data_IF_977999294608
#
_entry.id   IF_977999294608
#
_cell.length_a   1.000
_cell.length_b   1.000
_cell.length_c   1.000
_cell.angle_alpha   90.00
_cell.angle_beta   90.00
_cell.angle_gamma   90.00
#
_symmetry.space_group_name_H-M   'P 1'
#
loop_
_entity.id
_entity.type
_entity.pdbx_description
1 polymer ?
#
# COMPACT_ATOMS: atom_id res chain seq x y z
N UNK A 1 -11.87 10.51 -46.16
CA UNK A 1 -11.98 11.90 -46.85
C UNK A 1 -11.80 12.96 -46.39
N UNK A 2 -11.31 14.04 -45.76
CA UNK A 2 -11.54 15.32 -45.15
C UNK A 2 -12.27 15.99 -44.45
N UNK A 3 -12.66 16.30 -43.46
CA UNK A 3 -12.74 17.71 -43.00
C UNK A 3 -11.87 18.27 -41.54
N UNK A 4 -10.73 18.56 -41.62
CA UNK A 4 -10.78 20.19 -41.65
C UNK A 4 -10.98 20.50 -40.42
N UNK A 5 -9.94 20.74 -39.64
CA UNK A 5 -9.36 21.40 -38.05
C UNK A 5 -9.92 23.47 -38.60
N UNK A 6 -10.65 23.72 -37.35
CA UNK A 6 -10.48 25.27 -37.67
C UNK A 6 -10.07 25.22 -36.04
N UNK A 7 -9.02 25.60 -35.90
CA UNK A 7 -8.19 26.21 -34.69
C UNK A 7 -7.70 27.96 -35.04
N UNK A 8 -8.46 28.65 -34.31
CA UNK A 8 -8.23 30.22 -34.48
C UNK A 8 -7.00 30.59 -34.15
N UNK A 9 -5.99 30.74 -34.97
CA UNK A 9 -5.44 32.13 -35.00
C UNK A 9 -4.52 32.10 -33.75
N UNK A 10 -3.49 32.03 -33.74
CA UNK A 10 -1.90 32.71 -32.99
C UNK A 10 -1.31 33.64 -33.88
N UNK A 11 -1.14 34.74 -33.24
CA UNK A 11 -0.22 35.83 -33.84
C UNK A 11 1.33 35.63 -33.88
N UNK A 12 2.11 35.64 -34.84
CA UNK A 12 3.24 36.01 -34.94
C UNK A 12 4.08 36.55 -34.13
N UNK A 13 5.23 36.24 -33.52
CA UNK A 13 5.99 37.05 -32.25
C UNK A 13 7.22 38.17 -33.19
N UNK A 14 6.98 39.19 -33.10
CA UNK A 14 7.69 40.63 -33.74
C UNK A 14 8.94 40.11 -33.56
N UNK A 15 9.91 39.99 -34.95
CA UNK A 15 11.40 39.83 -34.62
C UNK A 15 11.97 41.48 -34.62
N UNK A 16 12.18 42.06 -33.42
CA UNK A 16 12.67 42.80 -33.15
C UNK A 16 13.48 43.20 -31.74
N UNK A 17 14.88 42.95 -31.60
CA UNK A 17 15.86 43.47 -30.35
C UNK A 17 16.21 42.15 -29.25
N UNK A 18 17.20 41.13 -30.13
CA UNK A 18 18.38 40.82 -29.44
C UNK A 18 19.33 42.12 -29.02
N UNK A 19 19.42 42.62 -28.16
CA UNK A 19 20.41 43.27 -27.22
C UNK A 19 19.66 43.73 -25.47
N UNK A 20 19.34 42.56 -24.92
CA UNK A 20 18.97 42.91 -23.55
C UNK A 20 19.31 41.75 -22.57
N UNK A 21 20.36 41.15 -23.13
CA UNK A 21 21.11 39.47 -23.10
C UNK A 21 21.94 40.38 -21.63
N UNK A 22 22.13 39.82 -20.17
CA UNK A 22 23.14 39.68 -19.30
C UNK A 22 22.42 41.08 -17.99
N UNK A 23 21.55 41.04 -17.15
CA UNK A 23 21.48 41.90 -16.15
C UNK A 23 20.76 41.38 -15.17
N UNK A 24 19.50 40.28 -15.30
CA UNK A 24 18.31 39.91 -14.72
C UNK A 24 18.65 38.53 -13.83
N UNK A 25 19.73 37.61 -13.71
CA UNK A 25 19.90 36.58 -13.07
C UNK A 25 20.59 36.60 -11.75
N UNK A 26 20.34 37.56 -10.95
CA UNK A 26 21.54 37.32 -9.11
C UNK A 26 20.41 37.84 -8.82
N UNK A 27 19.06 37.89 -8.77
CA UNK A 27 18.05 38.59 -7.55
C UNK A 27 16.80 37.49 -7.16
N UNK A 28 16.82 36.02 -7.35
CA UNK A 28 16.11 35.23 -7.28
C UNK A 28 16.18 33.97 -6.89
N UNK A 29 17.54 33.82 -5.82
CA UNK A 29 17.88 32.57 -5.40
C UNK A 29 18.10 32.23 -3.53
N UNK A 30 17.59 33.41 -3.37
CA UNK A 30 18.01 33.60 -1.97
C UNK A 30 16.60 33.59 -0.74
N UNK A 31 14.91 33.42 -1.99
CA UNK A 31 14.17 33.46 -1.30
C UNK A 31 13.21 31.73 -1.19
N UNK A 32 13.89 31.12 -1.75
CA UNK A 32 13.18 29.73 -2.10
C UNK A 32 13.56 29.04 -0.16
N UNK A 33 14.43 29.27 0.36
CA UNK A 33 15.03 28.68 0.96
C UNK A 33 14.90 28.52 2.31
N UNK A 34 14.19 29.83 2.74
CA UNK A 34 14.01 29.94 4.37
C UNK A 34 12.11 29.28 4.26
N UNK A 35 11.70 28.50 3.19
CA UNK A 35 10.07 27.66 3.71
C UNK A 35 10.31 26.39 4.04
N UNK A 36 11.40 26.03 3.84
CA UNK A 36 11.86 24.32 4.38
C UNK A 36 12.04 24.29 5.82
N UNK A 37 12.36 24.82 6.57
CA UNK A 37 12.83 24.79 7.71
C UNK A 37 11.84 25.19 8.99
N UNK A 38 10.75 25.13 8.85
CA UNK A 38 9.82 24.45 10.67
C UNK A 38 8.38 23.94 9.86
N UNK A 39 8.88 22.54 8.84
CA UNK A 39 7.82 21.50 9.09
C UNK A 39 8.50 20.18 10.22
N UNK A 40 8.83 21.03 11.57
CA UNK A 40 8.77 19.99 12.53
C UNK A 40 7.45 19.83 13.64
N UNK A 41 6.28 19.91 12.04
CA UNK A 41 4.92 19.65 13.50
C UNK A 41 5.03 18.17 13.39
N UNK A 42 5.45 17.61 14.35
CA UNK A 42 5.39 15.68 14.89
C UNK A 42 3.76 15.22 14.74
N UNK A 43 3.64 15.13 13.68
CA UNK A 43 2.87 14.04 13.34
C UNK A 43 3.39 12.46 13.64
N UNK A 44 3.34 12.22 15.27
CA UNK A 44 3.43 11.02 15.96
C UNK A 44 2.70 9.98 14.81
N UNK A 45 3.68 9.30 14.05
CA UNK A 45 2.87 7.86 12.98
C UNK A 45 2.43 6.58 13.81
N UNK A 46 0.91 7.23 13.65
CA UNK A 46 -0.01 6.65 14.32
C UNK A 46 -1.09 6.41 12.77
N UNK A 47 0.00 5.12 12.58
CA UNK A 47 -1.24 4.27 11.34
C UNK A 47 -2.68 4.43 11.51
N UNK A 48 -3.61 5.00 10.59
CA UNK A 48 -5.07 5.03 10.76
C UNK A 48 -5.73 3.92 11.21
N UNK A 49 -6.44 3.96 12.34
CA UNK A 49 -6.93 2.46 12.94
C UNK A 49 -8.41 2.35 12.68
N UNK A 50 -9.16 1.60 11.65
CA UNK A 50 -10.26 1.22 11.35
C UNK A 50 -10.99 0.54 12.62
N UNK A 51 -11.89 0.88 13.59
CA UNK A 51 -12.44 0.07 14.82
C UNK A 51 -13.99 -0.24 14.13
N UNK A 52 -14.16 -1.46 14.36
CA UNK A 52 -15.15 -1.96 13.47
C UNK A 52 -15.77 -2.95 15.11
N UNK A 53 -17.70 -2.03 15.20
CA UNK A 53 -17.86 -3.13 16.33
C UNK A 53 -19.38 -3.84 16.12
N UNK A 54 -19.88 -4.32 17.17
CA UNK A 54 -21.11 -5.09 16.93
C UNK A 54 -21.08 -6.05 16.02
N UNK A 55 -22.13 -6.46 15.38
CA UNK A 55 -22.67 -8.18 14.77
C UNK A 55 -21.49 -8.27 13.22
N UNK A 56 -20.79 -7.40 12.77
CA UNK A 56 -20.10 -7.50 11.76
C UNK A 56 -18.63 -7.92 12.41
N UNK A 57 -18.37 -7.14 13.00
CA UNK A 57 -16.83 -7.18 13.57
C UNK A 57 -17.17 -8.88 14.32
N UNK A 58 -17.98 -9.50 14.80
CA UNK A 58 -17.88 -10.84 15.37
C UNK A 58 -17.97 -11.83 14.26
N UNK A 59 -19.19 -11.37 12.90
CA UNK A 59 -18.87 -12.40 11.88
C UNK A 59 -17.80 -12.78 11.11
N UNK A 60 -16.90 -11.11 11.06
CA UNK A 60 -15.82 -11.65 10.47
C UNK A 60 -14.40 -12.34 11.24
N UNK A 61 -14.59 -12.59 12.70
CA UNK A 61 -14.03 -13.14 13.42
C UNK A 61 -14.44 -14.70 13.25
N UNK A 62 -15.70 -14.84 13.37
CA UNK A 62 -16.19 -15.90 13.54
C UNK A 62 -15.49 -16.95 12.00
N UNK A 63 -15.86 -16.23 10.97
CA UNK A 63 -14.98 -17.06 9.86
C UNK A 63 -13.66 -16.85 9.81
N UNK A 64 -12.63 -16.33 10.62
CA UNK A 64 -12.01 -16.51 10.61
C UNK A 64 -11.29 -17.94 11.60
N UNK A 65 -12.14 -17.72 12.79
CA UNK A 65 -12.05 -19.14 13.66
C UNK A 65 -12.70 -20.61 13.40
N UNK A 66 -13.64 -20.46 12.44
CA UNK A 66 -13.73 -21.40 11.92
C UNK A 66 -13.18 -22.00 10.71
N UNK A 67 -12.62 -21.32 9.65
CA UNK A 67 -10.97 -21.71 8.97
C UNK A 67 -9.90 -22.65 10.01
N UNK A 68 -9.69 -21.46 11.13
CA UNK A 68 -8.55 -22.07 11.94
C UNK A 68 -8.69 -23.46 12.67
N UNK A 69 -9.77 -24.24 13.07
CA UNK A 69 -10.51 -25.07 13.76
C UNK A 69 -10.79 -26.03 12.56
N UNK A 70 -10.99 -25.81 11.58
CA UNK A 70 -11.28 -26.72 10.41
C UNK A 70 -9.84 -27.67 9.85
N UNK A 71 -8.53 -26.52 10.50
CA UNK A 71 -7.58 -26.89 9.58
C UNK A 71 -6.55 -27.46 10.83
N UNK A 72 -6.95 -27.73 12.06
CA UNK A 72 -6.64 -28.41 13.16
C UNK A 72 -7.16 -29.21 13.39
N UNK A 73 -8.55 -29.61 13.48
CA UNK A 73 -9.67 -30.59 13.71
C UNK A 73 -8.80 -32.03 13.27
N UNK A 74 -8.41 -32.16 11.87
CA UNK A 74 -7.87 -33.23 10.82
C UNK A 74 -6.93 -33.88 11.63
N UNK A 75 -6.25 -33.12 12.11
CA UNK A 75 -4.89 -33.18 13.25
C UNK A 75 -5.03 -34.29 14.13
N UNK A 76 -6.31 -33.80 14.88
CA UNK A 76 -7.19 -34.68 16.10
C UNK A 76 -6.83 -36.12 16.73
N UNK A 77 -6.57 -36.90 17.38
CA UNK A 77 -6.60 -38.13 17.94
C UNK A 77 -5.50 -39.31 16.99
N UNK A 78 -5.54 -40.51 17.26
CA UNK A 78 -4.66 -41.07 17.15
C UNK A 78 -5.12 -41.50 15.53
N UNK A 79 -6.04 -41.18 15.06
CA UNK A 79 -6.26 -41.31 13.06
C UNK A 79 -5.87 -39.88 12.45
N UNK A 80 -5.49 -38.77 13.00
CA UNK A 80 -5.38 -38.12 12.48
C UNK A 80 -4.91 -38.01 10.93
N UNK A 81 -5.18 -36.84 10.38
CA UNK A 81 -4.55 -37.00 8.67
C UNK A 81 -3.37 -35.99 9.28
N UNK A 82 -2.90 -36.22 8.09
CA UNK A 82 -1.44 -35.46 7.71
C UNK A 82 -1.78 -33.88 7.22
N UNK A 83 -1.38 -32.59 7.19
CA UNK A 83 -1.96 -31.49 6.74
C UNK A 83 -0.22 -31.36 6.21
N UNK A 84 -0.79 -30.92 4.44
CA UNK A 84 0.46 -30.18 4.23
C UNK A 84 0.72 -28.51 4.18
N UNK A 85 2.04 -28.12 4.42
CA UNK A 85 1.87 -26.91 4.55
C UNK A 85 3.30 -26.13 3.39
N UNK A 86 2.71 -25.38 3.01
CA UNK A 86 3.95 -24.23 2.05
C UNK A 86 4.94 -23.55 2.76
N UNK A 87 6.00 -24.11 2.68
CA UNK A 87 7.67 -23.52 3.29
C UNK A 87 7.90 -22.52 2.06
N UNK A 88 8.03 -21.50 2.29
CA UNK A 88 8.71 -20.33 1.80
C UNK A 88 10.46 -20.87 1.00
N UNK A 89 11.05 -21.78 1.47
CA UNK A 89 12.01 -22.33 1.25
C UNK A 89 12.23 -23.64 1.32
N UNK A 90 12.29 -24.36 0.33
CA UNK A 90 12.69 -26.11 0.34
C UNK A 90 11.47 -26.92 -0.04
N UNK A 91 11.71 -27.62 0.95
CA UNK A 91 10.23 -28.79 0.31
C UNK A 91 8.81 -28.61 0.78
N UNK A 92 7.81 -29.05 0.60
CA UNK A 92 6.75 -28.99 1.63
C UNK A 92 7.03 -29.47 2.84
N UNK A 93 6.43 -28.93 4.34
CA UNK A 93 6.46 -29.65 5.42
C UNK A 93 5.15 -30.66 5.60
N UNK A 94 5.16 -31.71 5.67
CA UNK A 94 3.99 -33.16 6.04
C UNK A 94 4.15 -32.83 7.62
N UNK A 95 2.91 -32.37 8.58
CA UNK A 95 2.56 -32.08 9.48
C UNK A 95 1.29 -32.95 10.23
N UNK A 96 1.73 -33.70 11.43
CA UNK A 96 0.38 -33.87 11.92
C UNK A 96 0.14 -33.48 13.84
N UNK A 97 1.24 -32.22 13.68
CA UNK A 97 1.14 -31.44 14.51
C UNK A 97 0.15 -30.26 14.85
N UNK A 98 -1.01 -30.08 15.45
CA UNK A 98 -2.14 -29.13 15.10
C UNK A 98 -1.17 -27.57 15.37
N UNK A 99 -0.47 -27.84 17.03
CA UNK A 99 -0.05 -26.55 16.94
C UNK A 99 1.06 -26.01 15.91
N UNK A 100 1.57 -26.80 15.00
CA UNK A 100 2.33 -26.45 14.16
C UNK A 100 1.25 -25.55 12.79
N UNK A 101 0.31 -26.38 12.58
CA UNK A 101 -0.61 -25.91 11.85
C UNK A 101 -1.26 -24.54 12.05
N UNK A 102 -1.42 -24.37 13.08
CA UNK A 102 -1.90 -22.93 14.01
C UNK A 102 -1.12 -22.14 13.63
N UNK A 103 0.34 -22.25 13.91
CA UNK A 103 1.60 -21.19 13.35
C UNK A 103 1.06 -20.55 12.21
N UNK A 104 1.32 -21.59 11.17
CA UNK A 104 1.30 -21.57 9.91
C UNK A 104 0.16 -20.74 9.15
N UNK A 105 -1.03 -20.27 9.86
CA UNK A 105 -1.81 -19.85 9.13
C UNK A 105 -2.24 -18.46 9.27
N UNK A 106 -2.02 -17.77 8.12
CA UNK A 106 -2.23 -16.17 8.05
C UNK A 106 -3.43 -15.63 7.35
N UNK A 107 -3.74 -14.62 7.98
CA UNK A 107 -5.20 -13.79 7.43
C UNK A 107 -4.60 -12.66 7.07
N UNK A 108 -5.38 -12.21 5.73
CA UNK A 108 -5.07 -11.02 5.09
C UNK A 108 -5.54 -9.77 5.51
N UNK A 109 -6.70 -10.07 6.35
CA UNK A 109 -7.81 -8.93 6.84
C UNK A 109 -7.34 -8.74 8.24
N UNK A 110 -6.45 -7.77 8.03
CA UNK A 110 -5.50 -6.97 9.65
C UNK A 110 -6.41 -6.18 9.64
N UNK A 111 -7.67 -6.14 10.19
CA UNK A 111 -8.58 -4.82 10.68
C UNK A 111 -7.53 -4.20 11.88
#
# INVERSE_FOLDING_TARGET
>A
SRACLAAPYLPPPTRRQGAMLRRAARAGADAAARAAAVSYSGARGYAAKDVTFGVGCRSAMLAGVDQLADAVQVTLGPKGRNVVIESPFGAPKITKDGVTVARAIEFKDKA
#
